data_IF_000340803769
#
_entry.id   IF_000340803769
#
_cell.length_a   1.000
_cell.length_b   1.000
_cell.length_c   1.000
_cell.angle_alpha   90.00
_cell.angle_beta   90.00
_cell.angle_gamma   90.00
#
_symmetry.space_group_name_H-M   'P 1'
#
loop_
_entity.id
_entity.type
_entity.pdbx_description
1 polymer ?
#
# COMPACT_ATOMS: atom_id res chain seq x y z
N UNK A 1 -8.06 11.83 -11.62
CA UNK A 1 -7.17 11.96 -11.33
C UNK A 1 -6.21 10.99 -12.00
N UNK A 2 -5.93 10.27 -10.99
CA UNK A 2 -4.53 9.35 -11.56
C UNK A 2 -4.53 9.01 -12.83
N UNK A 3 -5.84 8.43 -13.32
CA UNK A 3 -5.91 8.53 -15.10
C UNK A 3 -5.74 9.72 -16.22
N UNK A 4 -6.31 10.65 -15.50
CA UNK A 4 -5.76 12.08 -15.93
C UNK A 4 -4.42 12.32 -15.58
N UNK A 5 -3.63 11.96 -14.89
CA UNK A 5 -2.03 12.03 -14.72
C UNK A 5 -1.55 11.03 -15.76
N UNK A 6 -1.42 9.76 -15.56
CA UNK A 6 -1.15 8.86 -17.06
C UNK A 6 -1.51 9.38 -18.33
N UNK A 7 -2.56 10.04 -18.43
CA UNK A 7 -2.96 10.65 -19.83
C UNK A 7 -1.57 12.08 -19.95
N UNK A 8 -1.57 12.77 -19.19
CA UNK A 8 -0.36 13.52 -18.91
C UNK A 8 0.70 13.42 -19.88
N UNK A 9 1.07 12.67 -18.60
CA UNK A 9 2.55 11.59 -19.01
C UNK A 9 2.93 11.10 -20.83
N UNK A 10 1.82 10.95 -21.08
CA UNK A 10 1.53 10.04 -22.42
C UNK A 10 1.71 11.44 -23.21
N UNK A 11 0.84 12.39 -22.98
CA UNK A 11 0.74 13.48 -23.89
C UNK A 11 1.79 14.67 -24.58
N UNK A 12 2.70 14.71 -22.96
CA UNK A 12 3.78 15.46 -22.92
C UNK A 12 5.23 14.38 -22.74
N UNK A 13 5.07 13.52 -23.37
CA UNK A 13 5.85 12.31 -23.72
C UNK A 13 7.21 12.26 -22.75
N UNK A 14 6.74 12.36 -21.55
CA UNK A 14 7.90 12.17 -20.73
C UNK A 14 8.34 10.87 -20.42
N UNK A 15 8.07 9.69 -20.45
CA UNK A 15 8.90 8.75 -21.35
C UNK A 15 9.54 8.84 -22.12
N UNK A 16 9.55 9.33 -23.09
CA UNK A 16 10.22 9.72 -24.73
C UNK A 16 11.30 10.58 -23.68
N UNK A 17 11.00 11.68 -23.15
CA UNK A 17 11.91 12.49 -22.66
C UNK A 17 12.79 11.38 -21.64
N UNK A 18 12.04 11.05 -20.55
CA UNK A 18 13.05 10.04 -19.63
C UNK A 18 14.18 9.21 -20.84
N UNK A 19 13.56 8.49 -21.71
CA UNK A 19 14.23 7.21 -22.39
C UNK A 19 15.28 8.16 -23.25
N UNK A 20 15.02 9.76 -23.49
CA UNK A 20 16.28 10.38 -24.20
C UNK A 20 17.32 10.43 -23.33
N UNK A 21 16.89 11.03 -22.29
CA UNK A 21 18.02 11.27 -21.12
C UNK A 21 18.81 10.42 -20.64
N UNK A 22 18.16 9.20 -20.30
CA UNK A 22 18.66 7.61 -20.29
C UNK A 22 19.88 7.33 -21.45
N UNK A 23 19.57 7.33 -22.56
CA UNK A 23 20.32 7.37 -23.58
C UNK A 23 21.98 8.20 -23.55
N UNK A 24 21.36 9.70 -23.47
CA UNK A 24 22.03 10.71 -23.48
C UNK A 24 23.21 10.14 -21.87
N UNK A 25 22.84 10.22 -21.00
CA UNK A 25 23.40 9.49 -19.63
C UNK A 25 24.55 8.63 -19.71
N UNK A 26 23.62 7.10 -20.61
CA UNK A 26 24.53 6.24 -20.80
C UNK A 26 25.97 6.38 -22.05
N UNK A 27 25.05 7.28 -22.30
CA UNK A 27 26.49 7.20 -23.57
C UNK A 27 27.95 8.28 -23.09
N UNK A 28 27.39 9.87 -22.14
CA UNK A 28 28.20 10.36 -20.95
C UNK A 28 28.67 9.31 -20.52
N UNK A 29 28.22 8.33 -19.86
CA UNK A 29 28.79 7.29 -18.45
C UNK A 29 30.02 6.49 -19.24
N UNK A 30 29.68 5.66 -20.91
CA UNK A 30 30.91 5.34 -21.42
C UNK A 30 31.80 6.18 -21.88
N UNK A 31 31.74 7.55 -21.98
CA UNK A 31 33.15 8.23 -22.19
C UNK A 31 33.30 8.74 -21.32
N UNK A 32 32.86 8.24 -20.12
CA UNK A 32 34.16 8.53 -19.19
C UNK A 32 34.25 7.65 -18.40
N UNK A 33 34.04 6.52 -18.80
CA UNK A 33 34.81 5.24 -18.64
C UNK A 33 35.84 4.90 -19.40
N UNK A 34 35.95 5.41 -20.84
CA UNK A 34 37.02 5.37 -21.37
C UNK A 34 38.32 6.53 -21.30
N UNK A 35 37.32 7.64 -21.01
CA UNK A 35 39.07 8.87 -19.99
C UNK A 35 39.35 8.14 -19.40
N UNK A 36 38.47 7.91 -18.30
CA UNK A 36 39.69 6.97 -16.75
C UNK A 36 40.24 6.01 -17.31
N UNK A 37 39.89 5.44 -18.07
CA UNK A 37 41.11 4.16 -18.78
C UNK A 37 42.55 4.38 -19.47
N UNK A 38 41.93 6.02 -20.59
CA UNK A 38 42.76 6.69 -20.88
C UNK A 38 44.11 7.18 -19.87
N UNK A 39 43.65 7.34 -18.94
CA UNK A 39 44.33 8.19 -18.03
C UNK A 39 45.18 7.29 -16.98
N UNK A 40 44.50 6.33 -16.71
CA UNK A 40 44.86 4.90 -15.75
C UNK A 40 46.03 4.15 -16.78
N UNK A 41 45.53 3.92 -17.89
CA UNK A 41 47.26 3.39 -19.13
C UNK A 41 47.86 4.42 -19.18
N UNK A 42 47.60 5.93 -19.55
CA UNK A 42 49.13 6.58 -19.58
C UNK A 42 49.96 6.45 -17.62
N UNK A 43 48.60 6.89 -16.94
CA UNK A 43 49.53 6.72 -15.77
C UNK A 43 50.65 5.39 -15.34
N UNK A 44 50.14 4.17 -15.64
CA UNK A 44 50.36 2.90 -15.53
C UNK A 44 52.11 2.55 -16.43
N UNK A 45 52.13 3.81 -17.50
CA UNK A 45 53.17 3.47 -18.77
C UNK A 45 54.19 4.47 -17.50
N UNK A 46 53.39 5.62 -16.92
CA UNK A 46 54.21 6.47 -16.29
C UNK A 46 55.26 5.51 -14.88
N UNK A 47 54.25 4.77 -14.20
CA UNK A 47 54.63 4.58 -12.99
C UNK A 47 54.34 2.82 -12.81
N UNK A 48 55.13 1.98 -13.10
CA UNK A 48 54.53 0.22 -12.71
C UNK A 48 53.63 0.13 -11.89
N UNK A 49 54.61 0.10 -10.72
CA UNK A 49 54.22 0.35 -9.27
C UNK A 49 52.82 0.46 -8.95
N UNK A 50 52.23 1.74 -9.53
CA UNK A 50 51.11 1.90 -8.78
C UNK A 50 49.99 1.22 -9.72
N UNK A 51 50.27 0.79 -10.81
CA UNK A 51 49.05 0.24 -11.43
C UNK A 51 48.51 -0.86 -11.43
N UNK A 52 48.64 -1.88 -10.11
CA UNK A 52 46.88 -2.62 -9.20
C UNK A 52 46.73 -1.72 -8.20
N UNK A 53 46.94 -0.74 -7.97
CA UNK A 53 46.07 0.18 -7.17
C UNK A 53 45.51 1.34 -7.71
N UNK A 54 45.69 1.88 -8.93
CA UNK A 54 45.22 2.49 -10.20
C UNK A 54 43.92 1.44 -10.60
N UNK A 55 43.73 0.40 -10.66
CA UNK A 55 42.82 -0.66 -11.74
C UNK A 55 41.82 -0.67 -10.60
N UNK A 56 41.98 -0.97 -8.99
CA UNK A 56 40.85 -1.29 -7.94
C UNK A 56 40.35 0.07 -8.06
N UNK A 57 41.21 1.15 -7.96
CA UNK A 57 40.12 2.29 -7.83
C UNK A 57 39.46 2.90 -8.73
N UNK A 58 39.70 2.84 -10.22
CA UNK A 58 39.34 2.39 -11.27
C UNK A 58 37.40 2.06 -11.30
N UNK A 59 38.19 0.38 -10.89
CA UNK A 59 36.49 -0.49 -10.71
C UNK A 59 36.20 -0.52 -9.94
N UNK A 60 35.99 0.36 -8.48
CA UNK A 60 35.32 0.61 -7.67
C UNK A 60 34.19 1.92 -8.09
N UNK A 61 34.98 3.18 -8.58
CA UNK A 61 34.58 3.84 -9.35
C UNK A 61 33.20 3.81 -10.85
N UNK A 62 33.66 2.80 -11.60
CA UNK A 62 32.59 2.04 -12.41
C UNK A 62 31.53 1.75 -11.91
N UNK A 63 31.40 0.65 -10.96
CA UNK A 63 30.64 -0.06 -9.91
C UNK A 63 29.58 0.44 -9.61
N UNK A 64 29.99 1.90 -8.45
CA UNK A 64 29.34 2.99 -7.84
C UNK A 64 28.56 3.76 -8.78
N UNK A 65 29.36 3.93 -10.20
CA UNK A 65 28.91 4.78 -11.05
C UNK A 65 27.34 3.90 -11.85
N UNK A 66 28.14 2.55 -11.60
CA UNK A 66 26.80 1.90 -12.86
C UNK A 66 25.21 1.45 -11.70
N UNK A 67 25.98 1.14 -10.29
CA UNK A 67 24.59 1.05 -9.49
C UNK A 67 23.62 2.62 -9.35
N UNK A 68 24.53 3.57 -8.99
CA UNK A 68 23.87 4.58 -8.94
C UNK A 68 22.73 5.22 -10.53
N UNK A 69 23.58 5.21 -11.35
CA UNK A 69 22.24 5.01 -12.57
C UNK A 69 21.36 3.99 -12.27
N UNK A 70 21.14 3.18 -12.36
CA UNK A 70 20.10 1.96 -12.39
C UNK A 70 18.97 2.63 -11.74
N UNK A 71 18.68 3.17 -10.58
CA UNK A 71 17.96 3.42 -10.04
C UNK A 71 17.56 4.41 -10.01
N UNK A 72 17.79 5.59 -10.79
CA UNK A 72 17.51 7.18 -11.34
C UNK A 72 17.18 6.74 -12.34
N UNK A 73 17.09 5.23 -13.09
CA UNK A 73 16.78 5.10 -14.81
C UNK A 73 14.97 5.19 -14.75
N UNK A 74 14.40 5.40 -13.59
CA UNK A 74 12.97 4.34 -13.77
C UNK A 74 11.93 5.29 -13.12
N UNK A 75 12.63 6.44 -12.77
CA UNK A 75 11.57 7.48 -12.06
C UNK A 75 11.79 8.84 -13.05
N UNK A 76 9.97 9.41 -13.21
CA UNK A 76 10.18 10.53 -13.68
C UNK A 76 10.54 11.53 -12.74
N UNK A 77 11.12 12.67 -13.78
CA UNK A 77 11.52 13.60 -12.69
C UNK A 77 10.39 14.48 -11.88
N UNK A 78 11.04 15.15 -10.65
CA UNK A 78 10.16 16.30 -10.20
C UNK A 78 9.16 17.34 -11.41
N UNK A 79 9.87 17.54 -12.33
CA UNK A 79 9.34 18.46 -12.65
C UNK A 79 8.08 17.81 -13.71
N UNK A 80 8.17 16.71 -14.57
CA UNK A 80 7.86 15.82 -14.93
C UNK A 80 6.44 15.35 -14.30
N UNK A 81 6.19 15.07 -13.24
CA UNK A 81 5.45 14.92 -11.97
C UNK A 81 4.75 16.32 -11.84
N UNK A 82 4.98 17.43 -11.24
CA UNK A 82 4.45 18.74 -11.16
C UNK A 82 3.46 19.10 -12.42
N UNK A 83 3.96 18.73 -13.86
CA UNK A 83 3.52 18.86 -14.97
C UNK A 83 2.05 18.26 -15.17
N UNK A 84 2.45 16.62 -15.07
CA UNK A 84 1.41 15.59 -14.87
C UNK A 84 0.27 16.24 -14.14
N UNK A 85 0.88 16.28 -12.53
CA UNK A 85 -0.10 16.40 -11.89
C UNK A 85 -1.38 17.18 -11.86
N UNK A 86 -0.57 18.57 -12.59
CA UNK A 86 -2.00 20.16 -12.89
C UNK A 86 -2.32 19.64 -13.73
N UNK A 87 -2.19 18.93 -15.37
CA UNK A 87 -2.60 18.69 -16.84
C UNK A 87 -3.69 17.69 -15.94
N UNK A 88 -3.72 16.73 -15.27
CA UNK A 88 -3.93 15.51 -14.52
C UNK A 88 -5.30 16.14 -14.29
N UNK A 89 -5.15 16.95 -12.96
CA UNK A 89 -5.85 17.90 -12.39
C UNK A 89 -6.90 18.15 -13.33
N UNK A 90 -6.30 19.40 -14.48
CA UNK A 90 -7.34 19.77 -15.31
C UNK A 90 -8.33 19.57 -16.14
N UNK A 91 -7.31 18.11 -16.78
CA UNK A 91 -8.54 17.08 -17.18
C UNK A 91 -9.65 16.15 -16.20
N UNK A 92 -9.23 15.94 -15.26
CA UNK A 92 -10.39 15.63 -14.11
C UNK A 92 -11.26 16.27 -14.08
N UNK A 93 -10.86 17.65 -13.12
CA UNK A 93 -12.19 19.00 -13.43
C UNK A 93 -12.93 19.19 -14.20
N UNK A 94 -12.08 19.33 -15.73
CA UNK A 94 -13.30 19.17 -17.25
C UNK A 94 -14.10 17.98 -17.23
N UNK A 95 -13.65 16.57 -16.92
CA UNK A 95 -14.91 15.88 -16.89
C UNK A 95 -15.75 15.88 -15.75
N UNK A 96 -15.86 16.78 -15.07
CA UNK A 96 -16.91 16.82 -13.82
C UNK A 96 -16.44 16.29 -12.26
N UNK A 97 -15.68 15.50 -12.65
CA UNK A 97 -14.70 14.87 -11.04
C UNK A 97 -14.45 15.58 -9.91
N UNK A 98 -14.31 15.61 -8.30
CA UNK A 98 -13.87 16.57 -7.58
C UNK A 98 -12.63 16.95 -7.81
N UNK A 99 -12.37 18.54 -7.84
CA UNK A 99 -10.68 18.93 -7.64
C UNK A 99 -10.10 18.48 -6.92
N UNK A 100 -11.04 18.29 -5.41
CA UNK A 100 -9.84 17.93 -4.26
C UNK A 100 -9.89 16.33 -3.96
N UNK A 101 -9.88 15.69 -5.19
CA UNK A 101 -10.33 14.42 -5.25
C UNK A 101 -8.09 13.73 -5.41
N UNK A 102 -7.42 14.48 -6.27
CA UNK A 102 -5.97 14.45 -5.97
C UNK A 102 -5.54 14.83 -5.02
N UNK A 103 -5.88 15.43 -4.30
CA UNK A 103 -4.88 16.16 -2.91
C UNK A 103 -5.14 15.34 -1.78
N UNK A 104 -6.55 14.72 -1.89
CA UNK A 104 -7.45 13.67 -1.02
C UNK A 104 -6.34 12.01 -1.02
N UNK A 105 -6.23 12.29 -2.49
CA UNK A 105 -5.50 10.44 -2.39
C UNK A 105 -3.96 11.04 -2.25
N UNK A 106 -3.33 11.97 -2.24
CA UNK A 106 -2.09 11.65 -2.18
C UNK A 106 -1.68 12.32 -0.43
N UNK A 107 -2.83 13.05 0.07
CA UNK A 107 -2.82 12.74 1.76
C UNK A 107 -3.32 11.62 2.55
N UNK A 108 -4.24 10.72 1.77
CA UNK A 108 -4.45 9.95 2.05
C UNK A 108 -3.04 8.83 2.29
N UNK A 109 -2.34 8.76 1.00
CA UNK A 109 -1.15 7.98 1.09
C UNK A 109 -0.05 8.41 2.03
N UNK A 110 0.21 9.72 2.22
CA UNK A 110 1.37 9.58 3.19
C UNK A 110 0.73 9.39 4.66
N UNK A 111 -0.51 9.74 4.87
CA UNK A 111 -1.08 9.41 6.25
C UNK A 111 -0.68 7.61 6.58
N UNK A 112 -1.26 7.05 5.57
CA UNK A 112 -0.63 5.63 5.27
C UNK A 112 0.67 5.38 5.56
N UNK A 113 1.42 5.83 4.93
CA UNK A 113 3.05 5.72 5.33
C UNK A 113 3.43 6.34 6.47
N UNK A 114 3.02 7.07 7.42
CA UNK A 114 3.25 7.41 8.61
C UNK A 114 2.64 6.59 9.40
N UNK A 115 1.64 5.89 9.65
CA UNK A 115 0.74 5.37 10.55
C UNK A 115 1.72 3.60 9.92
N UNK A 116 2.78 3.27 9.44
CA UNK A 116 3.45 2.14 9.16
C UNK A 116 3.97 1.84 10.61
N UNK A 117 3.95 0.40 10.84
CA UNK A 117 4.48 0.18 12.35
C UNK A 117 6.08 -0.28 11.81
N UNK A 118 6.58 -0.13 10.25
CA UNK A 118 7.71 0.05 10.17
C UNK A 118 8.47 1.34 10.17
N UNK A 119 9.45 1.75 10.86
CA UNK A 119 10.36 2.81 11.34
C UNK A 119 11.26 3.40 9.83
N UNK A 120 11.39 2.26 9.29
CA UNK A 120 11.95 3.08 7.48
C UNK A 120 10.79 2.96 6.57
N UNK A 121 9.71 2.34 6.46
CA UNK A 121 8.94 3.44 5.85
C UNK A 121 8.10 4.51 6.57
N UNK A 122 8.14 4.72 7.60
CA UNK A 122 7.51 5.98 7.98
C UNK A 122 8.72 7.10 7.90
N UNK A 123 10.21 6.84 7.56
CA UNK A 123 10.73 7.74 7.15
C UNK A 123 10.93 8.47 5.91
N UNK A 124 10.14 7.47 4.74
CA UNK A 124 9.28 7.91 3.22
C UNK A 124 8.34 8.87 2.69
N UNK A 125 8.21 9.67 2.23
CA UNK A 125 7.43 10.39 1.97
C UNK A 125 5.92 9.68 1.33
N UNK A 126 6.32 8.39 0.57
CA UNK A 126 5.39 7.55 0.46
C UNK A 126 5.97 6.04 0.00
N UNK A 127 4.88 5.46 0.15
CA UNK A 127 5.15 3.66 0.67
C UNK A 127 4.93 2.99 -0.48
N UNK A 128 3.86 3.46 -0.89
CA UNK A 128 3.46 2.62 -2.51
C UNK A 128 4.25 2.64 -3.99
N UNK A 129 4.25 1.73 -4.29
CA UNK A 129 5.31 0.48 -5.28
C UNK A 129 5.06 1.85 -6.70
N UNK A 130 3.73 2.47 -7.09
CA UNK A 130 3.62 3.72 -8.38
C UNK A 130 4.53 4.87 -8.00
N UNK A 131 4.82 5.39 -6.53
CA UNK A 131 6.23 5.82 -6.64
C UNK A 131 7.26 5.83 -6.26
N UNK A 132 7.15 4.60 -6.97
CA UNK A 132 8.90 3.82 -7.13
C UNK A 132 9.03 5.19 -8.78
N UNK A 133 7.72 4.80 -9.55
CA UNK A 133 8.17 5.61 -10.90
C UNK A 133 7.94 6.97 -10.73
N UNK A 134 6.55 7.30 -9.54
CA UNK A 134 6.34 8.87 -9.51
C UNK A 134 6.64 9.46 -8.38
N UNK A 135 7.42 9.71 -7.72
CA UNK A 135 8.03 10.22 -6.94
C UNK A 135 6.90 11.58 -6.24
N UNK A 136 6.44 11.26 -4.93
CA UNK A 136 5.37 12.54 -4.37
C UNK A 136 6.79 13.06 -3.56
N UNK A 137 6.00 14.26 -3.24
CA UNK A 137 6.51 15.26 -2.83
C UNK A 137 5.86 16.12 -1.82
N UNK A 138 6.13 16.88 -0.91
CA UNK A 138 4.95 17.80 0.12
C UNK A 138 4.64 19.44 -1.17
N UNK A 139 5.55 19.55 -2.13
CA UNK A 139 5.27 20.85 -3.04
C UNK A 139 4.17 20.26 -3.75
N UNK A 140 4.50 19.34 -4.13
CA UNK A 140 3.55 18.70 -5.20
C UNK A 140 1.50 18.34 -4.45
N UNK A 141 1.50 18.07 -3.35
CA UNK A 141 0.34 17.99 -2.63
C UNK A 141 0.07 19.51 -2.29
N UNK A 142 1.33 20.71 -2.13
CA UNK A 142 0.61 21.55 -1.66
C UNK A 142 0.25 22.82 -3.21
N UNK A 143 0.80 22.30 -4.39
CA UNK A 143 0.25 22.91 -5.61
C UNK A 143 -0.85 22.27 -5.93
N UNK A 144 -1.20 20.79 -5.62
CA UNK A 144 -2.32 20.45 -5.87
C UNK A 144 -3.69 21.16 -5.18
N UNK A 145 -3.78 20.86 -4.01
CA UNK A 145 -4.41 21.81 -2.71
C UNK A 145 -4.60 23.15 -3.37
N UNK A 146 -3.70 24.13 -3.78
CA UNK A 146 -3.85 25.67 -4.15
C UNK A 146 -4.21 25.29 -5.43
N UNK A 147 -4.38 24.64 -6.43
CA UNK A 147 -5.08 24.36 -7.51
C UNK A 147 -6.58 24.28 -7.13
N UNK A 148 -7.04 22.88 -6.37
CA UNK A 148 -7.96 22.83 -6.20
C UNK A 148 -8.86 24.12 -5.25
N UNK A 149 -8.37 24.85 -4.65
CA UNK A 149 -8.87 26.03 -3.80
C UNK A 149 -9.40 27.39 -4.97
N UNK A 150 -8.42 27.23 -5.82
CA UNK A 150 -8.64 28.30 -7.02
C UNK A 150 -9.72 28.54 -7.77
N UNK A 151 -9.93 26.46 -8.04
CA UNK A 151 -11.09 26.14 -9.10
C UNK A 151 -12.39 26.34 -8.36
N UNK A 152 -13.41 27.48 -9.18
CA UNK A 152 -14.82 27.61 -9.03
C UNK A 152 -15.30 27.13 -8.82
N UNK A 153 -15.61 25.23 -9.62
CA UNK A 153 -16.43 24.47 -10.10
C UNK A 153 -16.14 23.81 -8.54
N UNK A 154 -17.55 22.84 -8.50
CA UNK A 154 -17.63 21.56 -7.82
C UNK A 154 -17.58 20.86 -8.75
N UNK A 155 -17.06 19.60 -8.20
CA UNK A 155 -17.50 18.32 -9.24
C UNK A 155 -17.73 16.74 -8.40
N UNK A 156 -17.78 15.95 -8.79
CA UNK A 156 -18.42 14.48 -8.10
C UNK A 156 -17.55 13.62 -7.53
N UNK A 157 -17.29 13.07 -6.70
CA UNK A 157 -16.78 12.00 -6.38
C UNK A 157 -17.22 10.34 -6.55
N UNK A 158 -18.52 10.44 -7.24
CA UNK A 158 -19.18 9.35 -7.77
C UNK A 158 -19.12 8.02 -6.93
N UNK A 159 -19.11 8.44 -5.63
CA UNK A 159 -18.66 7.34 -4.37
C UNK A 159 -19.45 6.34 -4.43
N UNK A 160 -20.61 6.02 -5.12
CA UNK A 160 -21.88 5.25 -4.95
C UNK A 160 -20.97 3.93 -6.29
N UNK A 161 -20.99 4.92 -6.98
CA UNK A 161 -20.91 4.03 -8.46
C UNK A 161 -19.01 3.24 -8.21
N UNK A 162 -18.11 4.10 -7.60
CA UNK A 162 -16.99 3.41 -7.37
C UNK A 162 -16.68 2.11 -6.18
N UNK A 163 -17.96 2.39 -4.75
CA UNK A 163 -17.79 1.62 -4.30
C UNK A 163 -18.31 0.29 -5.01
N UNK A 164 -19.35 0.10 -5.38
CA UNK A 164 -20.18 -0.80 -6.27
C UNK A 164 -19.14 -1.81 -7.33
N UNK A 165 -18.54 -1.09 -7.29
CA UNK A 165 -17.18 -1.23 -8.91
C UNK A 165 -16.26 -2.48 -7.62
N UNK A 166 -15.58 -1.49 -6.67
CA UNK A 166 -14.60 -2.33 -6.35
C UNK A 166 -15.21 -3.28 -4.68
N UNK A 167 -16.22 -3.57 -4.18
CA UNK A 167 -16.58 -4.11 -3.05
C UNK A 167 -16.40 -5.64 -3.30
N UNK A 168 -16.48 -6.05 -4.42
CA UNK A 168 -16.10 -7.65 -4.83
C UNK A 168 -14.88 -8.04 -4.55
N UNK A 169 -13.94 -7.10 -4.62
CA UNK A 169 -12.29 -7.22 -4.43
C UNK A 169 -12.06 -6.93 -2.85
N UNK A 170 -13.12 -6.48 -2.17
CA UNK A 170 -12.56 -5.68 -0.69
C UNK A 170 -12.41 -6.78 -0.01
N UNK A 171 -12.66 -8.09 0.50
CA UNK A 171 -12.49 -9.12 0.86
C UNK A 171 -10.57 -9.64 0.41
N UNK A 172 -10.34 -10.08 -0.65
CA UNK A 172 -9.45 -10.25 -1.25
C UNK A 172 -8.20 -9.34 -1.01
N UNK A 173 -8.07 -7.91 -1.23
CA UNK A 173 -7.91 -6.91 -0.59
C UNK A 173 -6.99 -6.16 0.56
N UNK A 174 -8.27 -6.82 1.26
CA UNK A 174 -8.29 -6.65 3.02
C UNK A 174 -7.24 -7.67 3.79
N UNK A 175 -7.48 -9.12 3.02
CA UNK A 175 -6.47 -10.24 3.47
C UNK A 175 -5.02 -9.53 2.92
N UNK A 176 -4.63 -9.36 1.74
CA UNK A 176 -3.65 -9.21 1.47
C UNK A 176 -3.05 -7.91 2.22
N UNK A 177 -4.06 -7.21 2.62
CA UNK A 177 -3.15 -5.61 3.61
C UNK A 177 -3.09 -6.63 4.81
N UNK A 178 -4.04 -7.47 5.64
CA UNK A 178 -3.52 -8.11 6.66
C UNK A 178 -2.03 -8.95 6.79
N UNK A 179 -1.92 -9.37 5.39
CA UNK A 179 -1.01 -10.25 5.04
C UNK A 179 0.75 -9.96 5.46
N UNK A 180 0.65 -8.52 5.35
CA UNK A 180 1.34 -7.30 5.07
C UNK A 180 2.05 -7.27 6.54
N UNK A 181 0.91 -7.46 7.57
CA UNK A 181 1.74 -7.59 8.75
C UNK A 181 2.26 -6.18 9.31
N UNK A 182 1.53 -4.86 8.50
CA UNK A 182 1.47 -3.61 8.89
C UNK A 182 0.38 -3.39 9.54
N UNK A 183 0.05 -3.49 10.94
CA UNK A 183 -1.21 -3.03 11.35
C UNK A 183 -1.30 -1.47 11.72
N UNK A 184 -0.77 -1.06 11.96
CA UNK A 184 -0.96 0.76 11.80
C UNK A 184 -1.53 1.36 10.44
N UNK A 185 -0.57 0.65 9.16
CA UNK A 185 -1.35 0.97 7.98
C UNK A 185 -2.90 0.39 8.17
N UNK A 186 -2.87 -1.02 8.17
CA UNK A 186 -4.34 -1.44 8.08
C UNK A 186 -4.96 -0.76 8.79
N UNK A 187 -5.06 -0.34 10.14
CA UNK A 187 -6.11 0.20 11.27
C UNK A 187 -6.63 1.68 10.80
N UNK A 188 -5.74 2.34 10.15
CA UNK A 188 -5.82 3.63 9.28
C UNK A 188 -6.35 3.16 8.17
N UNK A 189 -6.23 2.52 7.63
CA UNK A 189 -7.32 2.03 6.39
C UNK A 189 -8.87 1.98 6.75
N UNK A 190 -8.58 0.96 7.67
CA UNK A 190 -10.30 0.75 8.29
C UNK A 190 -10.73 1.74 8.56
N UNK A 191 -10.68 2.37 9.26
CA UNK A 191 -10.92 4.11 9.73
C UNK A 191 -11.45 4.95 8.60
N UNK A 192 -10.72 4.84 7.82
CA UNK A 192 -10.94 5.41 6.58
C UNK A 192 -12.40 5.33 5.90
N UNK A 193 -12.30 3.79 5.57
CA UNK A 193 -13.33 2.89 5.62
C UNK A 193 -14.53 2.91 6.19
N UNK A 194 -14.42 2.94 7.39
CA UNK A 194 -15.57 3.12 7.85
C UNK A 194 -16.29 4.12 8.09
N UNK A 195 -15.24 5.55 8.52
CA UNK A 195 -15.67 6.70 8.57
C UNK A 195 -17.08 7.29 7.71
N UNK A 196 -17.31 6.55 6.50
CA UNK A 196 -18.37 6.72 6.08
C UNK A 196 -20.35 6.01 6.36
N UNK A 197 -19.91 5.32 7.55
CA UNK A 197 -20.52 3.95 8.04
C UNK A 197 -21.24 3.05 6.43
N UNK A 198 -20.32 2.32 5.63
CA UNK A 198 -20.60 1.27 5.29
C UNK A 198 -19.98 0.48 5.09
N UNK A 199 -20.36 -0.93 5.10
CA UNK A 199 -19.37 -1.98 5.12
C UNK A 199 -19.11 -2.11 6.54
N UNK A 200 -19.57 -1.78 7.42
CA UNK A 200 -19.37 -1.93 9.05
C UNK A 200 -18.69 -3.35 9.54
N UNK A 201 -19.80 -4.35 9.08
CA UNK A 201 -19.58 -5.73 9.96
C UNK A 201 -18.08 -6.10 9.11
N UNK A 202 -17.99 -5.66 7.56
CA UNK A 202 -16.52 -6.29 7.23
C UNK A 202 -15.25 -5.25 7.65
N UNK A 203 -15.43 -4.14 7.99
CA UNK A 203 -14.58 -3.11 9.06
C UNK A 203 -14.30 -3.54 10.00
N UNK A 204 -15.26 -3.94 11.12
CA UNK A 204 -15.02 -4.35 12.94
C UNK A 204 -14.12 -6.07 12.66
N UNK A 205 -14.93 -6.95 11.28
CA UNK A 205 -14.33 -7.87 11.46
C UNK A 205 -12.51 -7.75 10.92
N UNK A 206 -12.28 -7.08 9.98
CA UNK A 206 -10.74 -7.00 10.14
C UNK A 206 -10.31 -5.99 11.19
N UNK A 207 -10.61 -5.15 11.88
CA UNK A 207 -10.10 -4.80 13.30
C UNK A 207 -9.68 -6.04 14.17
N UNK A 208 -10.61 -6.76 14.24
CA UNK A 208 -10.63 -7.59 14.85
C UNK A 208 -9.78 -8.84 14.64
N UNK A 209 -9.12 -9.23 13.49
CA UNK A 209 -8.33 -9.83 12.87
C UNK A 209 -6.91 -8.99 13.03
N UNK A 210 -6.75 -7.84 13.00
CA UNK A 210 -5.91 -6.84 13.10
C UNK A 210 -5.51 -7.69 14.67
N UNK A 211 -6.54 -6.89 15.64
CA UNK A 211 -5.97 -7.74 16.62
C UNK A 211 -5.39 -8.98 17.34
N UNK A 212 -6.13 -9.96 16.83
CA UNK A 212 -5.71 -10.98 16.70
C UNK A 212 -4.12 -11.27 16.16
N UNK A 213 -3.97 -11.18 14.87
CA UNK A 213 -2.82 -11.12 14.48
C UNK A 213 -1.63 -10.26 15.52
N UNK A 214 -2.10 -9.03 16.17
CA UNK A 214 -0.76 -8.34 16.62
C UNK A 214 -0.62 -8.73 18.10
N UNK A 215 -1.16 -9.50 18.52
CA UNK A 215 -1.65 -10.27 20.43
C UNK A 215 -0.68 -9.18 21.02
N UNK A 216 -0.62 -7.97 21.02
CA UNK A 216 -0.60 -6.58 22.18
C UNK A 216 -1.60 -7.29 23.47
N UNK A 217 -0.95 -6.76 24.61
CA UNK A 217 -1.57 -6.49 26.10
C UNK A 217 -3.16 -6.26 25.46
N UNK A 218 -4.02 -6.90 26.10
CA UNK A 218 -5.42 -6.39 25.81
C UNK A 218 -6.09 -6.57 24.75
N UNK A 219 -5.67 -7.39 23.37
CA UNK A 219 -5.97 -7.58 22.32
C UNK A 219 -6.85 -8.07 21.82
N UNK A 220 -6.77 -9.20 23.26
CA UNK A 220 -7.68 -10.33 22.91
C UNK A 220 -9.25 -9.60 22.75
N UNK A 221 -9.47 -8.95 23.91
CA UNK A 221 -10.49 -8.77 24.54
C UNK A 221 -11.37 -7.74 23.54
N UNK A 222 -10.83 -6.98 22.80
CA UNK A 222 -10.70 -5.78 21.68
C UNK A 222 -10.94 -6.52 20.53
N UNK A 223 -10.46 -7.36 20.10
CA UNK A 223 -10.60 -8.42 19.29
C UNK A 223 -11.80 -8.70 19.20
N UNK A 224 -12.28 -9.40 20.52
CA UNK A 224 -13.54 -10.18 20.56
C UNK A 224 -14.78 -8.89 20.79
N UNK A 225 -14.70 -7.63 21.17
CA UNK A 225 -15.36 -6.27 20.68
C UNK A 225 -15.94 -6.57 19.45
N UNK A 226 -14.58 -5.96 18.53
CA UNK A 226 -14.72 -6.14 17.55
C UNK A 226 -15.93 -7.36 16.68
N UNK A 227 -15.47 -8.45 17.01
CA UNK A 227 -16.06 -9.27 16.25
C UNK A 227 -17.65 -9.41 16.56
N UNK A 228 -18.06 -8.84 17.90
CA UNK A 228 -19.19 -8.73 18.11
C UNK A 228 -19.71 -8.13 17.42
N UNK A 229 -19.39 -6.70 17.40
CA UNK A 229 -19.98 -5.25 16.52
C UNK A 229 -20.20 -5.96 15.63
N UNK A 230 -18.80 -6.55 14.74
CA UNK A 230 -19.10 -7.05 13.31
C UNK A 230 -20.65 -7.85 13.11
N UNK A 231 -20.93 -8.64 14.32
CA UNK A 231 -21.99 -10.03 13.59
C UNK A 231 -23.42 -9.24 13.53
N UNK A 232 -23.29 -7.91 14.45
CA UNK A 232 -24.57 -7.04 14.40
C UNK A 232 -25.00 -6.48 13.50
N UNK A 233 -23.99 -6.56 12.36
CA UNK A 233 -24.24 -5.80 10.33
C UNK A 233 -24.56 -6.90 9.69
N UNK A 234 -24.98 -6.66 8.49
CA UNK A 234 -25.76 -7.47 7.71
C UNK A 234 -24.93 -7.88 6.63
N UNK A 235 -23.75 -7.21 6.88
CA UNK A 235 -22.37 -7.59 5.70
C UNK A 235 -21.33 -8.33 7.04
N UNK A 236 -21.39 -8.80 8.08
CA UNK A 236 -20.43 -9.71 8.69
C UNK A 236 -19.78 -10.72 7.69
N UNK A 237 -18.22 -10.76 7.56
CA UNK A 237 -18.30 -12.08 7.54
C UNK A 237 -18.21 -12.86 8.04
N UNK A 238 -18.26 -14.26 7.46
CA UNK A 238 -19.23 -15.98 7.86
C UNK A 238 -17.79 -15.84 9.22
N UNK A 239 -16.74 -15.94 9.14
CA UNK A 239 -15.27 -16.18 9.58
C UNK A 239 -15.60 -15.27 11.10
N UNK A 240 -16.27 -14.30 11.51
CA UNK A 240 -16.87 -13.49 12.48
C UNK A 240 -16.90 -14.25 13.79
N UNK A 241 -18.10 -15.44 13.41
CA UNK A 241 -18.46 -16.12 13.93
C UNK A 241 -17.65 -17.58 14.61
N UNK A 242 -16.84 -17.98 13.37
CA UNK A 242 -16.00 -18.95 13.66
C UNK A 242 -14.87 -18.28 14.92
N UNK A 243 -14.34 -16.99 14.59
CA UNK A 243 -13.26 -16.36 15.32
C UNK A 243 -13.80 -15.95 17.42
N UNK A 244 -15.13 -16.11 16.86
CA UNK A 244 -15.90 -15.93 18.50
C UNK A 244 -16.25 -17.23 19.06
N UNK A 245 -16.50 -17.94 18.25
CA UNK A 245 -16.53 -19.71 18.87
C UNK A 245 -15.18 -20.36 19.34
N UNK A 246 -13.92 -19.95 18.59
CA UNK A 246 -12.52 -20.36 18.91
C UNK A 246 -12.37 -19.21 20.29
N UNK A 247 -13.01 -17.86 20.26
CA UNK A 247 -12.48 -17.17 21.75
C UNK A 247 -13.47 -17.73 22.91
N UNK A 248 -14.56 -18.27 22.99
CA UNK A 248 -15.80 -18.31 23.74
C UNK A 248 -15.05 -20.22 24.17
N UNK A 249 -14.82 -20.77 23.42
CA UNK A 249 -13.97 -22.22 23.78
C UNK A 249 -12.57 -22.25 24.71
N UNK A 250 -11.84 -21.18 24.20
CA UNK A 250 -10.79 -20.97 24.93
C UNK A 250 -11.02 -19.94 26.48
N UNK A 251 -12.41 -19.37 26.35
CA UNK A 251 -12.79 -19.00 27.77
C UNK A 251 -13.60 -20.10 28.65
N UNK A 252 -13.84 -21.37 28.36
CA UNK A 252 -14.76 -22.40 28.54
C UNK A 252 -15.83 -22.09 28.33
N UNK A 253 -16.46 -21.09 27.50
CA UNK A 253 -18.38 -20.79 27.50
C UNK A 253 -18.63 -21.57 26.17
N UNK A 254 -18.47 -23.30 26.42
CA UNK A 254 -18.87 -23.94 25.87
C UNK A 254 -20.37 -23.85 25.00
N UNK A 255 -21.14 -23.53 25.91
CA UNK A 255 -22.59 -22.97 25.41
C UNK A 255 -22.25 -21.89 23.88
N UNK A 256 -21.58 -20.77 24.53
CA UNK A 256 -21.22 -19.97 23.17
C UNK A 256 -20.54 -20.32 22.00
N UNK A 257 -19.50 -21.03 22.28
CA UNK A 257 -18.68 -21.77 21.45
C UNK A 257 -19.62 -22.39 20.45
N UNK A 258 -20.89 -23.33 21.42
CA UNK A 258 -21.21 -24.26 20.48
C UNK A 258 -22.51 -22.88 19.62
N UNK A 259 -23.20 -22.18 19.92
CA UNK A 259 -24.36 -21.46 19.31
C UNK A 259 -23.05 -20.58 18.11
N UNK A 260 -21.84 -19.77 18.03
CA UNK A 260 -20.69 -19.44 17.68
C UNK A 260 -20.82 -20.46 16.16
N UNK A 261 -20.23 -21.41 16.43
CA UNK A 261 -19.91 -22.54 15.61
C UNK A 261 -20.91 -22.97 14.50
N UNK A 262 -21.92 -23.26 15.25
CA UNK A 262 -23.36 -23.67 14.50
C UNK A 262 -23.45 -22.62 13.50
N UNK A 263 -23.86 -21.60 13.70
CA UNK A 263 -24.02 -19.92 12.99
C UNK A 263 -23.22 -19.64 12.20
N UNK A 264 -21.85 -20.29 12.36
CA UNK A 264 -20.47 -20.25 11.23
C UNK A 264 -21.32 -21.00 10.27
N UNK A 265 -21.24 -22.32 10.47
CA UNK A 265 -21.52 -23.18 9.70
C UNK A 265 -22.76 -23.24 8.28
N UNK A 266 -24.49 -22.65 9.43
CA UNK A 266 -24.96 -22.49 8.16
C UNK A 266 -24.53 -21.07 7.45
N UNK A 267 -23.80 -20.46 8.11
CA UNK A 267 -23.41 -19.04 6.95
C UNK A 267 -22.36 -19.21 6.17
N UNK A 268 -21.48 -20.34 6.21
CA UNK A 268 -20.32 -20.95 5.24
C UNK A 268 -20.57 -22.66 5.29
N UNK A 269 -21.29 -22.84 4.67
CA UNK A 269 -21.39 -24.64 4.37
C UNK A 269 -20.93 -24.93 3.62
N UNK A 270 -19.99 -24.44 2.68
CA UNK A 270 -18.94 -24.61 1.53
C UNK A 270 -17.52 -24.40 2.26
N UNK A 271 -17.51 -24.16 3.65
CA UNK A 271 -16.04 -23.76 3.83
C UNK A 271 -15.08 -24.58 3.83
N UNK A 272 -13.74 -24.65 3.50
CA UNK A 272 -12.45 -25.52 3.69
C UNK A 272 -12.24 -25.99 4.73
N UNK A 273 -12.93 -25.33 5.80
CA UNK A 273 -12.61 -25.16 7.57
C UNK A 273 -13.74 -26.14 8.07
N UNK A 274 -14.72 -26.28 7.22
CA UNK A 274 -16.02 -26.91 7.40
C UNK A 274 -15.63 -28.33 8.53
N UNK A 275 -14.75 -29.27 8.50
CA UNK A 275 -14.81 -30.44 8.80
C UNK A 275 -13.93 -30.09 10.18
N UNK A 276 -13.22 -29.18 10.14
CA UNK A 276 -12.74 -28.51 11.65
C UNK A 276 -13.78 -28.55 12.32
N UNK A 277 -14.29 -27.17 11.97
CA UNK A 277 -15.64 -26.78 12.86
C UNK A 277 -16.74 -27.83 13.39
N UNK A 278 -17.43 -28.50 12.41
CA UNK A 278 -17.46 -29.14 13.16
C UNK A 278 -17.06 -30.37 13.94
N UNK A 279 -15.82 -30.74 14.48
CA UNK A 279 -15.39 -31.64 15.16
C UNK A 279 -14.85 -30.12 16.24
N UNK A 280 -14.84 -29.46 16.38
CA UNK A 280 -14.91 -28.55 17.66
C UNK A 280 -16.03 -28.33 18.01
N UNK A 281 -17.52 -28.35 16.99
CA UNK A 281 -18.72 -27.91 17.83
C UNK A 281 -18.96 -29.21 18.62
N UNK A 282 -18.57 -30.96 17.97
CA UNK A 282 -18.60 -31.70 19.25
C UNK A 282 -18.21 -31.66 20.56
N UNK A 283 -17.07 -31.12 20.38
CA UNK A 283 -16.24 -31.48 21.54
C UNK A 283 -16.56 -30.00 22.79
N UNK A 284 -17.22 -29.49 22.00
CA UNK A 284 -17.81 -28.41 23.15
C UNK A 284 -18.89 -29.10 23.85
N UNK A 285 -19.89 -29.87 23.14
CA UNK A 285 -20.85 -30.80 24.33
C UNK A 285 -20.36 -32.00 25.16
N UNK A 286 -18.99 -32.20 25.01
CA UNK A 286 -18.65 -33.24 25.68
C UNK A 286 -17.55 -32.69 26.74
N UNK A 287 -18.37 -31.57 27.64
CA UNK A 287 -17.61 -30.91 28.75
C UNK A 287 -17.27 -31.95 29.82
N UNK A 288 -16.38 -31.68 29.98
CA UNK A 288 -15.26 -32.63 31.23
C UNK A 288 -16.53 -32.91 32.22
N UNK A 289 -16.74 -34.03 32.45
CA UNK A 289 -16.49 -34.51 33.46
C UNK A 289 -15.66 -34.34 34.81
N UNK A 290 -16.32 -34.08 35.86
CA UNK A 290 -15.55 -33.20 36.78
C UNK A 290 -14.31 -34.61 37.20
#
# INVERSE_FOLDING_TARGET
>A
FVLGHEVAHYGERHSLSALRAQRARATGAMLATVAIAVVGAAAAVNSPSSAGSIADATRVATDAIYLGTIASLFAFSRENESEADLLGFDHAAAAGYDPAAGGRLWTNLISETRASDDADVRRREARASIFASHPLSRDRLEALEERASAHAGGGETHRARYRAAIRPFLDPWLRAELRRRDFGQTLLLLDRLGAHGEDLGVVDYYRGEVLRLRRGEGDRAAARQHYENAITQANAPAAAWRELGDLAQRDGRSADAAAYYTTYLERAPAAEDRALIEARLAQTGQGRNP
#
